data_IF_195279434518
#
_entry.id   IF_195279434518
#
_cell.length_a   1.000
_cell.length_b   1.000
_cell.length_c   1.000
_cell.angle_alpha   90.00
_cell.angle_beta   90.00
_cell.angle_gamma   90.00
#
_symmetry.space_group_name_H-M   'P 1'
#
loop_
_entity.id
_entity.type
_entity.pdbx_description
1 polymer ?
#
# COMPACT_ATOMS: atom_id res chain seq x y z
N UNK A 1 24.55 16.72 17.93
CA UNK A 1 26.14 17.05 17.00
C UNK A 1 26.62 15.85 17.56
N UNK A 2 26.50 14.70 18.07
CA UNK A 2 27.06 13.70 18.44
C UNK A 2 26.47 12.24 17.82
N UNK A 3 24.97 12.55 17.79
CA UNK A 3 24.00 11.40 16.83
C UNK A 3 24.54 11.57 15.40
N UNK A 4 24.48 13.13 14.85
CA UNK A 4 24.76 13.20 13.49
C UNK A 4 26.07 12.92 12.96
N UNK A 5 27.06 13.23 13.81
CA UNK A 5 28.48 12.54 13.49
C UNK A 5 28.39 11.00 14.00
N UNK A 6 28.03 10.19 14.57
CA UNK A 6 27.49 8.74 14.49
C UNK A 6 27.11 7.91 13.32
N UNK A 7 25.75 9.07 13.03
CA UNK A 7 24.64 8.57 11.92
C UNK A 7 26.21 8.63 10.25
N UNK A 8 27.07 9.68 10.45
CA UNK A 8 28.04 10.12 9.04
C UNK A 8 28.46 8.82 9.39
N UNK A 9 29.45 8.67 10.58
CA UNK A 9 31.02 7.41 10.45
C UNK A 9 30.14 6.23 10.44
N UNK A 10 28.56 6.25 10.48
CA UNK A 10 28.05 4.81 10.32
C UNK A 10 26.88 3.87 9.17
N UNK A 11 27.50 4.90 8.15
CA UNK A 11 26.87 4.65 6.60
C UNK A 11 27.46 3.64 6.45
N UNK A 12 26.38 2.75 6.51
CA UNK A 12 26.27 1.19 6.29
C UNK A 12 26.62 0.88 4.56
N UNK A 13 27.72 0.25 3.83
CA UNK A 13 27.75 -0.13 2.75
C UNK A 13 26.92 -1.10 2.10
N UNK A 14 26.02 -1.03 1.82
CA UNK A 14 24.87 -1.99 1.09
C UNK A 14 25.72 -2.95 0.10
N UNK A 15 26.29 -2.44 -0.73
CA UNK A 15 27.30 -3.35 -1.76
C UNK A 15 28.36 -4.02 -1.01
N UNK A 16 28.50 -4.49 0.12
CA UNK A 16 29.57 -5.21 0.39
C UNK A 16 28.79 -5.89 1.51
N UNK A 17 28.17 -5.42 2.76
CA UNK A 17 27.30 -5.84 3.55
C UNK A 17 26.30 -7.30 3.18
N UNK A 18 25.61 -7.13 1.71
CA UNK A 18 24.83 -8.27 1.47
C UNK A 18 26.02 -9.05 -0.25
N UNK A 19 26.65 -8.85 -0.12
CA UNK A 19 27.68 -9.53 -1.39
C UNK A 19 28.08 -10.93 -1.09
N UNK A 20 26.92 -12.42 -0.76
CA UNK A 20 27.26 -13.29 -0.89
C UNK A 20 27.25 -14.14 -1.88
N UNK A 21 27.70 -13.99 -2.78
CA UNK A 21 28.01 -14.00 -3.68
C UNK A 21 29.04 -13.33 -5.05
N UNK A 22 29.48 -14.08 -6.37
CA UNK A 22 29.77 -13.04 -7.06
C UNK A 22 28.97 -12.64 -8.00
N UNK A 23 28.63 -11.15 -8.84
CA UNK A 23 27.44 -10.92 -9.59
C UNK A 23 27.00 -12.21 -10.85
N UNK A 24 27.95 -12.41 -11.48
CA UNK A 24 27.70 -13.42 -12.16
C UNK A 24 26.72 -14.47 -11.89
N UNK A 25 26.98 -14.97 -10.82
CA UNK A 25 26.39 -16.51 -10.17
C UNK A 25 24.96 -15.49 -9.56
N UNK A 26 24.80 -14.65 -8.84
CA UNK A 26 23.62 -13.98 -8.69
C UNK A 26 22.86 -13.38 -9.70
N UNK A 27 23.38 -13.03 -10.92
CA UNK A 27 22.60 -12.78 -11.59
C UNK A 27 22.18 -14.06 -12.78
N UNK A 28 22.89 -14.70 -13.03
CA UNK A 28 22.01 -16.50 -13.11
C UNK A 28 20.57 -16.99 -12.29
N UNK A 29 21.52 -17.02 -11.09
CA UNK A 29 19.98 -17.22 -9.82
C UNK A 29 18.74 -16.31 -10.31
N UNK A 30 19.51 -15.15 -10.39
CA UNK A 30 17.71 -14.18 -10.43
C UNK A 30 17.19 -14.21 -12.31
N UNK A 31 18.13 -14.73 -13.12
CA UNK A 31 17.48 -14.63 -14.23
C UNK A 31 16.62 -16.17 -14.13
N UNK A 32 16.95 -16.98 -13.24
CA UNK A 32 16.14 -18.05 -13.11
C UNK A 32 15.04 -18.36 -12.63
N UNK A 33 15.09 -17.22 -11.45
CA UNK A 33 13.73 -17.01 -10.30
C UNK A 33 12.94 -15.95 -11.04
N UNK A 34 13.05 -15.65 -12.38
CA UNK A 34 12.67 -14.61 -13.09
C UNK A 34 11.81 -15.20 -14.65
N UNK A 35 12.70 -16.12 -15.06
CA UNK A 35 12.27 -16.28 -16.03
C UNK A 35 10.96 -16.44 -15.83
N UNK A 36 10.12 -16.01 -16.22
CA UNK A 36 8.43 -16.58 -16.73
C UNK A 36 8.61 -17.19 -17.89
N UNK A 37 8.22 -18.68 -18.10
CA UNK A 37 7.76 -18.99 -19.50
C UNK A 37 6.95 -18.32 -20.08
N UNK A 38 6.72 -17.95 -21.28
CA UNK A 38 6.58 -17.01 -22.07
C UNK A 38 4.75 -17.67 -21.93
N UNK A 39 4.84 -19.06 -22.32
CA UNK A 39 3.53 -19.78 -22.01
C UNK A 39 2.59 -18.90 -20.68
N UNK A 40 2.69 -18.44 -19.87
CA UNK A 40 2.28 -18.28 -18.54
C UNK A 40 1.40 -16.83 -18.31
N UNK A 41 1.57 -15.91 -19.46
CA UNK A 41 1.52 -14.45 -19.32
C UNK A 41 -0.15 -14.80 -19.90
N UNK A 42 -1.33 -14.96 -18.94
CA UNK A 42 -2.80 -14.70 -19.31
C UNK A 42 -2.83 -13.13 -19.04
N UNK A 43 -3.55 -12.28 -19.98
CA UNK A 43 -3.35 -11.20 -19.80
C UNK A 43 -4.70 -11.12 -19.10
N UNK A 44 -4.76 -10.95 -17.70
CA UNK A 44 -5.83 -11.09 -16.63
C UNK A 44 -6.80 -9.30 -17.15
N UNK A 45 -6.85 -8.68 -17.74
CA UNK A 45 -7.49 -7.66 -18.30
C UNK A 45 -7.37 -7.61 -19.65
N UNK A 46 -8.39 -7.74 -20.28
CA UNK A 46 -8.42 -7.61 -21.82
C UNK A 46 -8.58 -6.00 -22.34
N UNK A 47 -7.54 -5.61 -23.12
CA UNK A 47 -7.83 -3.88 -23.36
C UNK A 47 -8.90 -3.25 -23.97
N UNK A 48 -9.61 -4.40 -24.83
CA UNK A 48 -10.61 -3.90 -25.19
C UNK A 48 -12.02 -3.93 -24.67
N UNK A 49 -11.88 -4.50 -23.77
CA UNK A 49 -12.83 -4.11 -22.50
C UNK A 49 -12.83 -2.94 -21.44
N UNK A 50 -11.63 -1.94 -21.53
CA UNK A 50 -11.27 -1.15 -21.01
C UNK A 50 -11.32 0.07 -21.79
N UNK A 51 -12.96 0.84 -21.30
CA UNK A 51 -12.81 2.32 -22.18
C UNK A 51 -12.32 3.03 -22.26
N UNK A 52 -11.10 2.82 -22.36
CA UNK A 52 -9.88 3.66 -22.19
C UNK A 52 -8.69 3.57 -21.32
N UNK A 53 -8.25 4.70 -20.58
CA UNK A 53 -7.12 4.08 -19.54
C UNK A 53 -7.68 4.64 -18.17
N UNK A 54 -8.26 3.20 -17.49
CA UNK A 54 -8.78 3.51 -16.21
C UNK A 54 -8.12 4.06 -15.40
N UNK A 55 -9.21 4.11 -14.07
CA UNK A 55 -8.33 4.92 -13.03
C UNK A 55 -7.73 3.66 -12.08
N UNK A 56 -7.06 4.11 -11.39
CA UNK A 56 -6.78 2.58 -10.34
C UNK A 56 -6.49 3.20 -9.08
N UNK A 57 -7.11 2.47 -7.84
CA UNK A 57 -7.19 2.98 -6.42
C UNK A 57 -6.33 1.64 -6.11
N UNK A 58 -5.05 1.91 -5.41
CA UNK A 58 -4.71 0.94 -4.77
C UNK A 58 -4.83 1.12 -3.51
N UNK A 59 -5.04 0.31 -2.38
CA UNK A 59 -5.39 -0.18 -0.96
C UNK A 59 -4.65 -0.99 -0.48
N UNK A 60 -4.00 0.00 0.58
CA UNK A 60 -2.34 -1.06 1.04
C UNK A 60 -3.17 -0.98 2.64
N UNK A 61 -3.00 -2.31 2.86
CA UNK A 61 -4.18 -2.75 4.43
C UNK A 61 -2.99 -3.34 5.03
N UNK A 62 -2.81 -2.24 6.24
CA UNK A 62 -1.90 -2.46 7.71
C UNK A 62 -2.17 -3.82 8.42
N UNK A 63 -0.81 -4.61 8.20
CA UNK A 63 -0.69 -5.80 9.02
C UNK A 63 -1.68 -6.59 8.42
N UNK A 64 -2.43 -6.72 7.00
CA UNK A 64 -3.56 -7.61 6.88
C UNK A 64 -2.76 -9.18 6.62
N UNK A 65 -3.33 -10.12 7.01
CA UNK A 65 -2.79 -11.50 6.81
C UNK A 65 -3.87 -12.53 6.17
N UNK A 66 -4.12 -13.86 5.28
CA UNK A 66 -4.74 -14.34 4.90
C UNK A 66 -5.56 -15.26 5.93
N UNK A 67 -5.11 -15.25 7.01
CA UNK A 67 -6.21 -16.03 7.92
C UNK A 67 -7.03 -15.58 8.84
N UNK A 68 -6.78 -14.10 8.49
CA UNK A 68 -8.19 -13.00 8.67
C UNK A 68 -9.51 -13.30 7.97
N UNK A 69 -9.31 -13.89 6.54
CA UNK A 69 -10.27 -13.99 5.85
C UNK A 69 -11.42 -15.36 6.20
N UNK A 70 -12.63 -15.57 6.52
CA UNK A 70 -13.41 -16.81 6.45
C UNK A 70 -12.85 -17.80 5.44
N UNK A 71 -12.41 -17.46 4.17
CA UNK A 71 -12.56 -18.55 3.24
C UNK A 71 -11.07 -19.36 3.39
N UNK A 72 -10.17 -18.40 3.41
CA UNK A 72 -8.87 -18.53 3.72
C UNK A 72 -8.04 -19.21 4.69
N UNK A 73 -8.90 -18.56 6.02
CA UNK A 73 -7.83 -19.06 6.92
C UNK A 73 -9.13 -19.17 8.57
N UNK A 74 -8.56 -19.08 9.87
CA UNK A 74 -9.44 -19.74 11.16
C UNK A 74 -10.05 -18.65 11.01
N UNK A 75 -10.25 -17.45 11.13
CA UNK A 75 -10.91 -15.83 12.12
C UNK A 75 -12.28 -16.18 11.07
N UNK A 76 -13.49 -16.53 11.52
CA UNK A 76 -14.28 -16.67 10.88
C UNK A 76 -15.00 -15.24 10.37
N UNK A 77 -14.99 -14.24 11.76
CA UNK A 77 -15.79 -12.77 11.90
C UNK A 77 -15.01 -11.85 11.45
N UNK A 78 -13.98 -11.84 11.51
CA UNK A 78 -13.01 -10.65 11.07
C UNK A 78 -12.80 -9.65 10.22
N UNK A 79 -12.35 -10.63 8.66
CA UNK A 79 -12.67 -9.94 7.37
C UNK A 79 -13.55 -10.33 6.41
N UNK A 80 -14.32 -10.23 6.84
CA UNK A 80 -15.85 -10.82 5.80
C UNK A 80 -16.44 -9.85 5.04
N UNK A 81 -15.95 -8.67 4.95
CA UNK A 81 -16.48 -8.19 3.70
C UNK A 81 -15.23 -8.12 2.89
N UNK A 82 -13.88 -8.20 2.80
CA UNK A 82 -12.84 -8.73 1.80
C UNK A 82 -12.87 -9.95 1.60
N UNK A 83 -13.46 -11.21 2.19
CA UNK A 83 -13.98 -12.00 1.99
C UNK A 83 -14.92 -12.24 1.05
N UNK A 84 -15.88 -11.31 1.22
CA UNK A 84 -17.13 -11.13 0.66
C UNK A 84 -16.68 -10.90 -1.56
N UNK A 85 -15.54 -9.82 -0.92
CA UNK A 85 -15.43 -9.00 -2.35
C UNK A 85 -14.31 -10.10 -2.99
N UNK A 86 -13.68 -10.79 -2.17
CA UNK A 86 -12.72 -12.12 -2.75
C UNK A 86 -13.32 -13.18 -3.62
N UNK A 87 -14.61 -13.24 -3.67
CA UNK A 87 -15.43 -14.20 -4.05
C UNK A 87 -16.05 -13.33 -5.50
N UNK A 88 -15.88 -12.36 -5.43
CA UNK A 88 -16.45 -11.24 -6.69
C UNK A 88 -15.18 -10.75 -7.57
N UNK A 89 -13.62 -11.37 -7.13
CA UNK A 89 -12.64 -10.85 -7.92
C UNK A 89 -11.56 -11.59 -7.74
N UNK A 90 -10.58 -11.54 -9.06
CA UNK A 90 -8.98 -11.98 -8.74
C UNK A 90 -8.22 -12.08 -7.50
N UNK A 91 -8.14 -13.27 -7.13
CA UNK A 91 -7.65 -13.64 -5.54
C UNK A 91 -6.46 -14.09 -6.31
N UNK A 92 -5.48 -13.88 -5.64
CA UNK A 92 -3.79 -14.77 -5.63
C UNK A 92 -3.71 -15.03 -4.57
N UNK A 93 -3.84 -16.40 -4.34
CA UNK A 93 -3.87 -17.43 -3.04
C UNK A 93 -2.50 -17.61 -2.89
N UNK A 94 -1.50 -17.14 -3.68
CA UNK A 94 -0.45 -17.62 -3.13
C UNK A 94 0.60 -16.23 -3.22
N UNK A 95 0.28 -14.76 -2.99
CA UNK A 95 0.79 -13.83 -2.75
C UNK A 95 1.54 -13.61 -1.16
N UNK A 96 2.57 -13.17 -1.46
CA UNK A 96 3.67 -13.14 -0.11
C UNK A 96 4.23 -11.58 0.31
N UNK A 97 3.89 -11.66 1.38
CA UNK A 97 4.47 -10.44 1.94
C UNK A 97 6.24 -10.41 1.98
N UNK A 98 7.47 -9.48 1.42
CA UNK A 98 8.31 -9.40 1.02
C UNK A 98 9.19 -8.61 2.35
N UNK A 99 8.15 -8.84 3.19
CA UNK A 99 9.00 -7.81 4.51
C UNK A 99 7.96 -7.88 6.04
N UNK A 100 8.31 -7.57 7.14
CA UNK A 100 7.41 -7.47 8.18
C UNK A 100 7.14 -5.95 8.62
N UNK A 101 7.83 -5.04 7.87
CA UNK A 101 7.17 -3.69 8.53
C UNK A 101 7.11 -3.15 7.18
N UNK A 102 6.28 -2.32 7.34
CA UNK A 102 5.51 -0.92 6.61
C UNK A 102 6.15 -0.18 5.73
N UNK A 103 7.32 0.44 6.78
CA UNK A 103 8.54 1.61 5.37
C UNK A 103 9.28 0.75 4.37
N UNK A 104 8.95 -1.02 4.70
CA UNK A 104 9.86 -1.87 3.69
C UNK A 104 8.66 -2.62 2.35
N UNK A 105 7.38 -2.82 3.04
CA UNK A 105 6.32 -3.24 2.32
C UNK A 105 5.88 -2.47 1.42
N UNK A 106 5.74 -0.63 1.98
CA UNK A 106 5.59 0.31 0.86
C UNK A 106 6.31 0.20 -0.12
N UNK A 107 7.51 0.37 -0.03
CA UNK A 107 9.15 0.29 -1.44
C UNK A 107 8.77 -0.89 -1.90
N UNK A 108 8.30 -2.24 -1.01
CA UNK A 108 8.03 -3.49 -2.47
C UNK A 108 6.67 -3.07 -3.34
N UNK A 109 6.10 -2.69 -2.37
CA UNK A 109 4.44 -2.39 -3.56
C UNK A 109 4.80 -1.35 -4.69
N UNK A 110 5.61 -0.19 -4.06
CA UNK A 110 5.46 0.90 -4.77
C UNK A 110 6.49 1.52 -6.10
N UNK A 111 7.46 0.58 -5.58
CA UNK A 111 8.68 0.57 -6.34
C UNK A 111 9.32 -0.94 -6.91
N UNK A 112 8.68 -2.07 -6.52
CA UNK A 112 9.17 -3.59 -7.04
C UNK A 112 10.67 -3.73 -6.31
N UNK A 113 10.74 -2.71 -5.61
CA UNK A 113 11.76 -2.59 -4.59
C UNK A 113 11.90 -4.11 -3.58
N UNK A 114 12.67 -4.93 -3.25
CA UNK A 114 12.77 -6.26 -2.61
C UNK A 114 13.29 -5.95 -1.08
N UNK A 115 12.44 -6.30 0.04
CA UNK A 115 13.03 -5.45 1.47
C UNK A 115 14.42 -6.07 1.67
N UNK A 116 14.80 -5.65 2.50
CA UNK A 116 16.32 -5.77 2.81
C UNK A 116 16.32 -6.10 4.46
N UNK A 117 16.41 -7.04 4.53
CA UNK A 117 16.77 -7.62 5.90
C UNK A 117 16.81 -6.97 7.30
N UNK A 118 18.05 -6.05 7.51
CA UNK A 118 18.20 -5.67 8.61
C UNK A 118 18.38 -4.42 8.53
N UNK A 119 17.78 -3.29 7.34
CA UNK A 119 17.71 -2.11 7.06
C UNK A 119 17.04 -1.93 6.51
N UNK A 120 15.82 -0.37 6.53
CA UNK A 120 14.89 -0.09 5.50
C UNK A 120 15.61 0.98 4.43
N UNK A 121 15.14 0.98 3.00
CA UNK A 121 16.17 2.26 2.11
C UNK A 121 15.10 2.85 2.23
N UNK A 122 13.98 3.59 2.94
CA UNK A 122 13.68 4.55 3.05
C UNK A 122 14.09 5.72 4.00
N UNK A 123 15.15 5.23 4.29
CA UNK A 123 15.76 5.93 5.80
C UNK A 123 17.29 6.87 4.65
N UNK A 124 17.34 5.99 3.22
CA UNK A 124 18.21 6.80 2.49
C UNK A 124 17.46 7.59 1.39
N UNK A 125 16.81 8.61 1.39
CA UNK A 125 15.68 9.46 0.58
C UNK A 125 16.97 9.48 -0.42
N UNK A 126 18.04 9.85 -0.73
CA UNK A 126 19.35 10.01 -1.83
C UNK A 126 19.27 9.00 -2.56
N UNK A 127 18.87 7.25 -2.06
CA UNK A 127 18.73 6.24 -3.05
C UNK A 127 17.46 5.91 -3.45
N UNK A 128 16.17 6.50 -2.55
CA UNK A 128 14.98 6.02 -3.33
C UNK A 128 14.34 6.84 -4.00
N UNK A 129 14.90 7.82 -4.37
CA UNK A 129 14.78 8.59 -5.88
C UNK A 129 15.03 8.38 -6.75
N UNK A 130 15.96 7.32 -6.75
CA UNK A 130 16.36 6.05 -7.91
C UNK A 130 15.17 5.30 -7.89
N UNK A 131 14.80 4.99 -7.20
CA UNK A 131 14.13 3.27 -7.65
C UNK A 131 13.03 3.39 -8.65
N UNK A 132 12.77 2.67 -8.84
CA UNK A 132 11.33 2.48 -10.05
C UNK A 132 9.92 2.74 -9.27
N UNK A 133 9.13 3.46 -10.03
CA UNK A 133 7.92 4.00 -9.62
C UNK A 133 7.00 3.97 -10.54
N UNK A 134 5.90 3.14 -9.43
CA UNK A 134 4.72 2.87 -10.24
C UNK A 134 3.92 4.18 -10.26
N UNK A 135 3.34 5.26 -9.61
CA UNK A 135 3.26 6.42 -10.01
C UNK A 135 4.00 7.41 -10.49
N UNK A 136 5.18 7.62 -10.97
CA UNK A 136 5.90 8.26 -11.69
C UNK A 136 5.78 8.38 -12.81
N UNK A 137 6.08 6.18 -13.80
CA UNK A 137 5.21 5.89 -14.79
C UNK A 137 4.43 6.40 -15.13
N UNK A 138 3.17 6.32 -14.44
CA UNK A 138 2.05 6.26 -14.55
C UNK A 138 1.65 7.76 -15.08
N UNK A 139 2.47 8.80 -14.09
CA UNK A 139 2.27 10.47 -14.63
C UNK A 139 2.85 10.50 -15.91
N UNK A 140 3.86 9.97 -16.12
CA UNK A 140 4.85 10.53 -16.97
C UNK A 140 4.69 9.54 -18.92
N UNK A 141 3.92 8.41 -18.33
CA UNK A 141 3.79 7.87 -19.68
C UNK A 141 2.16 8.09 -20.16
N UNK A 142 1.69 8.34 -19.00
CA UNK A 142 -0.05 8.21 -19.30
C UNK A 142 -0.85 9.44 -18.68
N UNK A 143 -0.09 10.33 -18.39
CA UNK A 143 -0.91 11.22 -17.53
C UNK A 143 -1.66 11.80 -16.41
N UNK A 144 -1.41 10.22 -15.73
CA UNK A 144 -2.21 10.21 -13.94
C UNK A 144 -1.44 11.38 -13.49
N UNK A 145 -3.36 11.49 -12.62
CA UNK A 145 -3.09 12.42 -11.61
C UNK A 145 -2.90 11.29 -10.41
N UNK A 146 -1.54 11.08 -9.45
CA UNK A 146 -1.75 10.83 -8.03
C UNK A 146 -2.13 11.33 -6.91
N UNK A 147 -2.91 10.95 -6.37
CA UNK A 147 -2.74 10.91 -4.88
C UNK A 147 -2.71 9.83 -3.76
N UNK A 148 -2.69 10.53 -2.70
CA UNK A 148 -1.95 9.32 -1.39
C UNK A 148 -2.58 9.60 0.20
N UNK A 149 -3.56 8.63 0.52
CA UNK A 149 -4.24 8.90 1.44
C UNK A 149 -3.80 8.04 2.65
N UNK A 150 -3.27 8.55 3.81
CA UNK A 150 -3.19 7.81 5.58
C UNK A 150 -3.42 8.98 6.06
N UNK A 151 -3.59 8.30 7.45
CA UNK A 151 -4.50 8.96 8.70
C UNK A 151 -3.12 9.04 9.45
N UNK A 152 -1.95 8.67 9.48
CA UNK A 152 -0.77 8.91 10.29
C UNK A 152 0.29 10.23 9.94
N UNK A 153 1.42 10.30 10.58
CA UNK A 153 2.51 11.02 10.27
C UNK A 153 2.91 10.29 9.18
N UNK A 154 3.34 10.91 8.35
CA UNK A 154 3.77 10.49 6.58
C UNK A 154 5.36 10.91 7.17
N UNK A 155 5.74 11.91 7.92
CA UNK A 155 7.37 12.29 8.17
C UNK A 155 7.69 11.39 9.02
N UNK A 156 7.01 10.45 9.91
CA UNK A 156 8.17 9.61 10.27
C UNK A 156 8.08 8.32 9.22
N UNK A 157 9.81 7.63 9.98
CA UNK A 157 10.46 6.28 8.77
C UNK A 157 10.85 7.87 7.28
N UNK A 158 10.63 8.81 6.81
CA UNK A 158 10.78 9.41 6.00
C UNK A 158 10.26 9.17 4.62
N UNK A 159 8.55 8.53 4.52
CA UNK A 159 7.31 8.01 4.10
C UNK A 159 7.31 9.42 3.42
N UNK A 160 7.19 10.81 3.72
CA UNK A 160 6.85 11.82 2.65
C UNK A 160 7.92 12.36 1.61
N UNK A 161 9.21 11.94 1.84
CA UNK A 161 10.59 12.12 0.96
C UNK A 161 10.01 11.51 0.00
N UNK A 162 9.94 10.28 0.87
CA UNK A 162 9.95 9.02 0.01
C UNK A 162 8.31 8.91 -1.52
N UNK A 163 7.34 9.17 -0.93
CA UNK A 163 5.94 9.28 -1.70
C UNK A 163 6.52 10.67 -2.91
N UNK A 164 7.03 11.95 -2.45
CA UNK A 164 7.40 12.97 -3.06
C UNK A 164 8.56 12.22 -4.32
N UNK A 165 9.26 11.42 -4.27
CA UNK A 165 10.39 11.40 -4.86
C UNK A 165 9.72 9.93 -5.85
N UNK A 166 8.91 9.20 -5.48
CA UNK A 166 7.76 8.70 -6.34
C UNK A 166 6.99 9.23 -7.19
N UNK A 167 6.77 10.43 -6.79
CA UNK A 167 5.81 11.52 -7.73
C UNK A 167 4.22 11.24 -7.51
N UNK A 168 3.82 11.66 -6.40
CA UNK A 168 3.13 11.92 -5.51
C UNK A 168 2.55 13.14 -5.84
N UNK A 169 1.35 13.41 -6.48
CA UNK A 169 1.12 14.80 -6.14
C UNK A 169 0.70 15.90 -5.17
N UNK A 170 -0.51 14.77 -4.66
CA UNK A 170 -1.10 15.15 -3.76
C UNK A 170 -0.93 14.37 -2.30
N UNK A 171 -0.85 14.72 -1.26
CA UNK A 171 -0.67 13.94 -0.02
C UNK A 171 -1.28 14.13 0.88
N UNK A 172 -2.29 12.93 1.39
CA UNK A 172 -3.13 13.46 2.56
C UNK A 172 -2.96 12.54 3.63
N UNK A 173 -2.09 13.43 4.63
CA UNK A 173 -1.88 12.67 6.19
C UNK A 173 -2.41 13.33 7.16
N UNK A 174 -2.40 13.04 8.44
CA UNK A 174 -2.93 13.17 10.03
C UNK A 174 -2.68 15.21 10.09
N UNK A 175 -1.79 15.54 8.95
CA UNK A 175 -1.50 17.25 9.15
C UNK A 175 -2.52 17.66 8.78
N UNK A 176 -3.93 17.37 7.89
CA UNK A 176 -4.93 17.71 7.01
C UNK A 176 -5.96 17.78 7.67
N UNK A 177 -5.65 16.57 8.86
CA UNK A 177 -7.28 16.81 9.17
C UNK A 177 -7.08 17.60 10.60
N UNK A 178 -8.65 18.36 11.61
CA UNK A 178 -8.67 19.07 12.58
C UNK A 178 -7.68 17.93 13.91
N UNK A 179 -7.19 18.50 15.14
CA UNK A 179 -6.63 18.09 15.83
C UNK A 179 -7.69 17.03 16.79
N UNK A 180 -8.83 17.60 16.64
CA UNK A 180 -10.03 16.80 17.65
C UNK A 180 -10.50 14.81 16.32
N UNK A 181 -9.73 15.08 15.68
CA UNK A 181 -10.07 13.40 14.85
C UNK A 181 -8.62 13.02 14.64
N UNK A 182 -7.58 13.41 15.44
CA UNK A 182 -6.69 12.91 15.84
C UNK A 182 -6.43 11.67 17.12
N UNK A 183 -7.51 11.05 16.68
CA UNK A 183 -8.37 10.02 18.03
C UNK A 183 -7.35 8.63 18.57
N UNK A 184 -6.02 8.24 17.82
CA UNK A 184 -5.77 7.09 17.87
C UNK A 184 -4.05 7.37 18.16
N UNK A 185 -3.30 6.76 18.65
CA UNK A 185 -1.72 6.96 18.73
C UNK A 185 -1.15 6.91 17.22
N UNK A 186 -1.91 6.57 16.29
CA UNK A 186 -0.81 6.84 14.43
C UNK A 186 -1.72 8.00 14.16
N UNK A 187 -2.69 8.75 15.02
CA UNK A 187 -3.14 9.96 14.12
C UNK A 187 -4.92 9.63 13.56
N UNK A 188 -5.15 9.87 12.69
CA UNK A 188 -6.56 10.09 12.48
C UNK A 188 -7.13 8.53 11.56
N UNK A 189 -8.30 8.32 12.58
CA UNK A 189 -9.12 6.54 12.02
C UNK A 189 -8.87 6.52 10.62
N UNK A 190 -9.00 5.51 10.30
CA UNK A 190 -9.30 5.33 8.78
C UNK A 190 -10.67 5.50 7.85
N UNK A 191 -11.44 5.65 8.80
CA UNK A 191 -12.98 5.70 8.04
C UNK A 191 -12.95 7.63 7.89
N UNK A 192 -12.29 8.09 8.94
CA UNK A 192 -12.09 9.39 8.67
C UNK A 192 -11.62 10.16 7.50
N UNK A 193 -10.13 8.95 6.97
CA UNK A 193 -9.47 9.45 5.97
C UNK A 193 -10.23 8.85 4.37
N UNK A 194 -10.85 7.72 4.72
CA UNK A 194 -11.87 6.91 3.58
C UNK A 194 -12.98 7.89 3.62
N UNK A 195 -13.25 8.85 4.24
CA UNK A 195 -14.52 9.70 3.59
C UNK A 195 -13.97 10.94 3.24
N UNK A 196 -12.43 11.77 3.40
CA UNK A 196 -12.21 12.49 2.56
C UNK A 196 -11.67 12.00 1.20
N UNK A 197 -11.23 11.14 0.85
CA UNK A 197 -10.85 10.57 -0.16
C UNK A 197 -12.49 10.55 -1.14
N UNK A 198 -13.21 9.93 -0.47
CA UNK A 198 -14.77 9.70 -1.22
C UNK A 198 -15.10 10.86 -1.67
N UNK A 199 -15.12 11.96 -0.37
CA UNK A 199 -15.45 13.28 -0.55
C UNK A 199 -14.76 13.95 -2.11
N UNK A 200 -13.36 13.87 -2.18
CA UNK A 200 -12.10 14.27 -3.05
C UNK A 200 -12.79 13.82 -4.69
N UNK A 201 -12.79 12.40 -4.31
CA UNK A 201 -13.51 11.46 -5.42
C UNK A 201 -14.70 11.88 -6.12
N UNK A 202 -16.14 12.78 -5.56
CA UNK A 202 -16.79 13.09 -5.63
C UNK A 202 -17.31 14.62 -6.39
N UNK A 203 -16.16 15.12 -5.73
CA UNK A 203 -15.72 16.30 -6.00
C UNK A 203 -15.14 16.78 -7.74
N UNK A 204 -14.47 15.73 -8.23
CA UNK A 204 -13.64 15.34 -9.42
C UNK A 204 -14.45 15.38 -10.07
N UNK A 205 -14.30 16.50 -11.33
CA UNK A 205 -14.45 16.59 -12.80
C UNK A 205 -14.10 15.07 -13.99
N UNK A 206 -14.69 14.87 -14.43
CA UNK A 206 -14.22 13.83 -15.29
C UNK A 206 -12.70 14.78 -16.21
N UNK A 207 -11.85 13.96 -16.60
CA UNK A 207 -10.68 14.40 -16.63
C UNK A 207 -9.64 13.49 -17.02
N UNK A 208 -8.51 13.74 -16.78
CA UNK A 208 -7.51 12.63 -16.88
C UNK A 208 -7.11 11.46 -15.22
N UNK A 209 -6.73 10.49 -16.33
CA UNK A 209 -6.85 9.37 -15.25
C UNK A 209 -6.08 9.39 -13.70
N UNK A 210 -6.53 8.97 -12.25
CA UNK A 210 -6.39 8.65 -11.02
C UNK A 210 -5.83 7.44 -10.66
N UNK A 211 -4.72 8.21 -10.09
CA UNK A 211 -3.43 6.51 -9.47
C UNK A 211 -4.05 6.98 -7.96
N UNK A 212 -4.76 6.49 -7.05
CA UNK A 212 -5.23 6.87 -5.80
C UNK A 212 -4.78 5.56 -5.01
N UNK A 213 -3.93 5.85 -4.66
CA UNK A 213 -3.45 4.94 -2.62
C UNK A 213 -4.03 5.43 -1.68
N UNK A 214 -4.29 4.30 -1.11
CA UNK A 214 -5.32 4.90 0.58
C UNK A 214 -4.53 3.32 1.44
N UNK A 215 -3.99 3.87 2.21
CA UNK A 215 -3.22 3.23 2.97
C UNK A 215 -3.70 3.01 4.39
N UNK A 216 -4.22 2.53 4.81
CA UNK A 216 -4.47 2.11 6.23
C UNK A 216 -3.64 1.63 7.14
N UNK A 217 -4.39 2.33 8.72
CA UNK A 217 -3.37 2.40 10.13
C UNK A 217 -3.81 2.09 10.83
N UNK A 218 -5.51 1.87 10.99
CA UNK A 218 -6.20 2.02 12.45
C UNK A 218 -5.99 0.10 12.69
N UNK A 219 -5.58 -0.67 11.89
CA UNK A 219 -5.27 -2.23 12.22
C UNK A 219 -3.47 -2.72 12.94
N UNK A 220 -3.05 -1.20 12.92
CA UNK A 220 -1.61 -1.23 13.61
C UNK A 220 -2.14 -0.71 15.59
N UNK A 221 -0.46 -1.68 16.08
CA UNK A 221 -0.98 -1.92 17.57
C UNK A 221 -0.67 -0.11 18.21
N UNK A 222 -1.58 0.45 19.29
CA UNK A 222 -2.36 -0.51 20.18
C UNK A 222 -3.71 -0.77 19.98
N UNK A 223 -3.94 -0.77 18.39
CA UNK A 223 -5.52 -0.98 17.96
C UNK A 223 -6.55 -0.77 18.41
N UNK A 224 -6.45 0.70 18.95
CA UNK A 224 -7.14 1.66 19.13
C UNK A 224 -8.12 2.06 17.79
N UNK A 225 -9.64 1.28 18.00
CA UNK A 225 -10.44 1.62 17.09
C UNK A 225 -12.10 2.31 17.94
N UNK A 226 -12.74 3.59 17.18
CA UNK A 226 -14.22 3.22 17.68
C UNK A 226 -15.42 2.68 16.89
N UNK A 227 -14.80 1.18 17.43
CA UNK A 227 -15.83 0.20 16.61
C UNK A 227 -15.40 -0.74 17.80
N UNK A 228 -16.84 -1.61 17.99
CA UNK A 228 -16.40 -2.95 19.18
C UNK A 228 -17.71 -3.71 19.09
N UNK A 229 -17.17 -4.45 17.73
CA UNK A 229 -17.65 -6.12 17.36
C UNK A 229 -17.21 -7.05 18.18
N UNK A 230 -16.15 -7.28 17.55
CA UNK A 230 -15.77 -8.30 18.61
C UNK A 230 -14.56 -8.29 20.10
N UNK A 231 -14.32 -9.00 21.05
CA UNK A 231 -14.17 -9.28 22.22
C UNK A 231 -12.69 -9.08 22.63
N UNK A 232 -11.64 -9.46 21.67
CA UNK A 232 -10.58 -9.42 21.02
C UNK A 232 -10.20 -8.33 20.91
N UNK A 233 -9.41 -7.39 20.90
CA UNK A 233 -9.12 -5.82 20.43
C UNK A 233 -8.46 -6.03 19.51
N UNK A 234 -7.00 -6.55 18.85
CA UNK A 234 -6.43 -6.83 18.01
C UNK A 234 -7.26 -7.54 16.50
N UNK A 235 -7.95 -8.29 16.72
CA UNK A 235 -9.22 -8.55 15.76
C UNK A 235 -10.12 -7.87 15.73
N UNK A 236 -10.62 -7.15 16.61
CA UNK A 236 -11.59 -6.10 16.62
C UNK A 236 -11.35 -4.83 15.57
N UNK A 237 -9.61 -4.97 15.72
CA UNK A 237 -9.28 -3.60 14.63
C UNK A 237 -8.89 -3.73 13.32
N UNK A 238 -8.66 -4.99 12.88
CA UNK A 238 -8.54 -5.78 11.99
C UNK A 238 -10.32 -6.21 10.88
N UNK A 239 -11.32 -6.40 12.21
CA UNK A 239 -12.45 -6.00 11.08
C UNK A 239 -13.24 -4.69 11.26
N UNK A 240 -12.71 -3.71 12.25
CA UNK A 240 -12.99 -2.12 11.54
C UNK A 240 -12.20 -1.69 10.14
N UNK A 241 -10.83 -2.38 10.49
CA UNK A 241 -10.46 -2.13 8.54
C UNK A 241 -10.82 -2.70 7.77
N UNK A 242 -11.20 -3.56 8.09
CA UNK A 242 -12.24 -4.65 6.98
C UNK A 242 -13.45 -3.59 6.55
N UNK A 243 -14.10 -3.30 7.94
CA UNK A 243 -15.26 -2.70 7.23
C UNK A 243 -15.02 -0.80 6.80
N UNK A 244 -14.00 -0.70 6.96
CA UNK A 244 -13.97 0.63 6.52
C UNK A 244 -13.52 0.21 4.65
N UNK A 245 -12.77 -0.50 4.35
CA UNK A 245 -12.36 -1.20 2.68
C UNK A 245 -13.95 -1.42 2.22
N UNK A 246 -14.84 -2.39 3.13
CA UNK A 246 -15.84 -2.85 2.31
C UNK A 246 -17.01 -1.41 2.28
N UNK A 247 -16.78 -0.66 3.15
CA UNK A 247 -17.87 1.02 3.08
C UNK A 247 -17.02 1.43 1.54
N UNK A 248 -16.13 2.03 1.47
CA UNK A 248 -14.78 2.29 -0.10
C UNK A 248 -15.49 1.80 -1.21
N UNK A 249 -15.28 0.37 -1.14
CA UNK A 249 -16.00 -0.23 -2.40
C UNK A 249 -17.30 -0.30 -2.76
N UNK A 250 -18.18 -0.20 -1.84
CA UNK A 250 -19.51 -0.08 -1.69
C UNK A 250 -20.11 1.63 -2.35
N UNK A 251 -19.46 2.08 -1.60
CA UNK A 251 -19.82 4.03 -2.20
C UNK A 251 -18.63 4.33 -3.63
N UNK A 252 -18.01 3.39 -3.79
CA UNK A 252 -17.03 4.03 -4.89
C UNK A 252 -17.64 3.36 -6.24
N UNK A 253 -18.29 2.13 -6.20
CA UNK A 253 -19.35 1.49 -7.04
C UNK A 253 -20.13 1.81 -7.65
N UNK A 254 -21.07 2.73 -6.76
CA UNK A 254 -22.12 3.93 -7.51
C UNK A 254 -21.77 4.82 -8.15
N UNK A 255 -20.38 5.16 -8.18
CA UNK A 255 -20.02 6.20 -9.24
C UNK A 255 -19.59 6.05 -10.55
N UNK A 256 -19.87 7.05 -11.46
CA UNK A 256 -19.61 6.76 -12.96
C UNK A 256 -18.50 6.18 -13.21
N UNK A 257 -17.35 6.44 -12.83
CA UNK A 257 -16.22 6.21 -12.91
C UNK A 257 -15.59 4.47 -12.41
N UNK A 258 -16.26 4.13 -11.56
CA UNK A 258 -16.18 3.04 -11.20
C UNK A 258 -15.99 1.38 -12.05
N UNK A 259 -17.11 1.76 -13.19
CA UNK A 259 -17.32 0.93 -14.20
C UNK A 259 -15.64 1.25 -15.50
N UNK A 260 -14.74 2.15 -15.33
CA UNK A 260 -13.52 1.84 -15.93
C UNK A 260 -12.63 2.50 -14.93
N UNK A 261 -12.24 1.79 -13.48
CA UNK A 261 -11.57 1.57 -12.39
C UNK A 261 -10.84 0.41 -12.23
N UNK A 262 -9.92 0.24 -11.51
CA UNK A 262 -8.85 -1.00 -11.43
C UNK A 262 -9.22 -0.51 -9.86
N UNK A 263 -9.34 -1.79 -8.74
CA UNK A 263 -8.82 -2.03 -7.71
C UNK A 263 -7.96 -2.54 -7.19
N UNK A 264 -7.29 -2.63 -6.73
CA UNK A 264 -6.15 -3.59 -5.86
C UNK A 264 -6.40 -3.46 -4.21
N UNK A 265 -6.37 -4.48 -4.12
CA UNK A 265 -6.22 -4.97 -2.30
C UNK A 265 -4.93 -5.45 -2.30
N UNK A 266 -4.39 -4.91 -1.18
CA UNK A 266 -2.86 -5.43 -1.19
C UNK A 266 -2.35 -5.17 0.49
N UNK A 267 -2.11 -6.08 1.46
CA UNK A 267 -1.09 -6.08 2.44
C UNK A 267 0.11 -5.57 2.54
N UNK A 268 0.78 -4.66 3.37
CA UNK A 268 1.55 -4.05 3.23
C UNK A 268 2.76 -5.20 3.80
N UNK A 269 2.81 -6.14 4.80
CA UNK A 269 2.96 -7.22 5.48
C UNK A 269 2.14 -7.82 6.39
N UNK A 270 2.24 -8.88 6.86
CA UNK A 270 2.01 -9.90 7.83
C UNK A 270 2.12 -9.20 9.50
N UNK A 271 1.08 -9.31 9.74
CA UNK A 271 1.40 -8.73 11.17
C UNK A 271 1.27 -10.27 12.81
#
# INVERSE_FOLDING_TARGET
MFSLMESLAHQENFAEQYRFMDEKEANKIFATMTSQSDENTYPLLKPEAMGGTPDILLVIMESFASDLMPSMGTQKDVAVQLDSIAHQSILFTRFYANSFRTDRGLVSILSGYPAQPTTSIMRYPAKTAHLPSIARSLVNQRHYQTSYYYGGDVDFANQRSYLISQGFQKIISDADFPIEEKLSKWGVHDHLVANRMMDDIRKEQNGAPRFRVFQTSSSHEPFEVPYHRLKDQRLNAFAYTDSVVGSIIRQYSKLPRWKNTIVILVPDHVG
#
